data_IF_878821151213
#
_entry.id   IF_878821151213
#
_cell.length_a   1.000
_cell.length_b   1.000
_cell.length_c   1.000
_cell.angle_alpha   90.00
_cell.angle_beta   90.00
_cell.angle_gamma   90.00
#
_symmetry.space_group_name_H-M   'P 1'
#
loop_
_entity.id
_entity.type
_entity.pdbx_description
1 polymer ?
#
# COMPACT_ATOMS: atom_id res chain seq x y z
N UNK A 1 34.52 -8.45 -52.54
CA UNK A 1 35.34 -6.66 -52.74
C UNK A 1 36.28 -7.84 -51.40
N UNK A 2 37.74 -7.86 -51.48
CA UNK A 2 38.70 -8.35 -50.55
C UNK A 2 38.85 -7.50 -49.34
N UNK A 3 38.40 -7.89 -47.72
CA UNK A 3 38.92 -6.84 -47.05
C UNK A 3 40.40 -7.20 -46.10
N UNK A 4 41.03 -6.11 -45.80
CA UNK A 4 42.51 -6.95 -45.80
C UNK A 4 42.21 -6.84 -43.66
N UNK A 5 42.60 -7.41 -43.26
CA UNK A 5 42.80 -7.69 -41.64
C UNK A 5 43.98 -6.48 -41.32
N UNK A 6 43.55 -6.11 -40.39
CA UNK A 6 44.23 -4.58 -39.41
C UNK A 6 45.72 -5.66 -38.46
N UNK A 7 45.29 -6.56 -38.22
CA UNK A 7 46.65 -6.98 -37.72
C UNK A 7 47.70 -8.10 -38.14
N UNK A 8 46.88 -8.39 -39.61
CA UNK A 8 48.34 -9.69 -39.85
C UNK A 8 48.07 -9.47 -41.48
N UNK A 9 47.42 -8.03 -41.88
CA UNK A 9 47.49 -7.80 -43.51
C UNK A 9 46.86 -8.53 -44.32
N UNK A 10 46.27 -9.46 -44.04
CA UNK A 10 45.62 -10.96 -44.84
C UNK A 10 44.21 -10.57 -44.79
N UNK A 11 44.39 -10.55 -46.80
CA UNK A 11 43.08 -10.41 -47.20
C UNK A 11 41.79 -11.21 -46.83
N UNK A 12 41.03 -11.09 -47.00
CA UNK A 12 39.88 -12.13 -46.44
C UNK A 12 38.11 -11.31 -46.34
N UNK A 13 37.46 -12.39 -46.93
CA UNK A 13 36.25 -11.90 -46.49
C UNK A 13 35.49 -11.70 -45.79
N UNK A 14 35.58 -12.29 -44.76
CA UNK A 14 35.36 -12.18 -43.41
C UNK A 14 36.14 -11.74 -42.30
N UNK A 15 35.58 -10.83 -42.44
CA UNK A 15 36.36 -9.91 -40.68
C UNK A 15 35.53 -10.04 -39.61
N UNK A 16 35.95 -9.79 -38.41
CA UNK A 16 35.53 -9.76 -37.39
C UNK A 16 35.83 -8.67 -36.49
N UNK A 17 35.07 -7.77 -35.83
CA UNK A 17 35.42 -6.43 -35.29
C UNK A 17 35.66 -6.72 -33.61
N UNK A 18 36.55 -6.56 -33.43
CA UNK A 18 37.43 -6.82 -32.24
C UNK A 18 37.76 -6.01 -30.67
N UNK A 19 38.26 -6.01 -29.60
CA UNK A 19 38.79 -5.17 -29.00
C UNK A 19 39.95 -5.41 -28.42
N UNK A 20 41.12 -4.66 -29.34
CA UNK A 20 42.26 -4.94 -28.77
C UNK A 20 42.83 -3.93 -28.16
N UNK A 21 43.76 -4.22 -26.89
CA UNK A 21 44.31 -3.24 -26.03
C UNK A 21 43.62 -1.30 -25.82
N UNK A 22 41.84 -1.28 -26.21
CA UNK A 22 41.10 -0.41 -25.53
C UNK A 22 40.84 0.47 -27.24
N UNK A 23 41.70 -0.65 -28.08
CA UNK A 23 41.15 -0.15 -29.69
C UNK A 23 40.38 -1.35 -30.59
N UNK A 24 39.25 -0.64 -31.36
CA UNK A 24 38.65 -1.59 -32.02
C UNK A 24 38.94 -2.21 -33.38
N UNK A 25 39.52 -2.95 -33.64
CA UNK A 25 40.06 -3.45 -34.86
C UNK A 25 39.22 -4.56 -35.42
N UNK A 26 39.19 -4.74 -36.90
CA UNK A 26 39.26 -5.15 -38.24
C UNK A 26 39.44 -6.63 -38.39
N UNK A 27 39.21 -7.92 -37.93
CA UNK A 27 40.64 -8.85 -38.03
C UNK A 27 40.07 -10.21 -38.71
N UNK A 28 41.00 -10.75 -38.94
CA UNK A 28 39.99 -12.34 -39.27
C UNK A 28 40.24 -13.06 -38.40
N UNK A 29 39.75 -14.31 -38.76
CA UNK A 29 39.47 -15.11 -37.62
C UNK A 29 40.40 -15.94 -36.82
N UNK A 30 41.46 -15.68 -37.35
CA UNK A 30 42.63 -16.10 -36.69
C UNK A 30 43.29 -15.10 -35.54
N UNK A 31 43.46 -14.07 -35.60
CA UNK A 31 43.43 -12.82 -35.28
C UNK A 31 42.52 -12.51 -34.17
N UNK A 32 41.13 -12.60 -34.14
CA UNK A 32 39.84 -12.49 -33.81
C UNK A 32 39.94 -12.97 -32.12
N UNK A 33 40.97 -13.94 -31.62
CA UNK A 33 41.29 -14.56 -30.35
C UNK A 33 42.16 -13.38 -29.30
N UNK A 34 43.09 -13.13 -30.37
CA UNK A 34 43.38 -11.76 -29.70
C UNK A 34 42.97 -10.37 -28.61
N UNK A 35 41.65 -10.65 -29.51
CA UNK A 35 40.36 -9.27 -28.50
C UNK A 35 39.45 -10.13 -28.14
N UNK A 36 38.55 -8.70 -27.55
CA UNK A 36 37.02 -9.26 -27.17
C UNK A 36 36.19 -8.86 -28.23
N UNK A 37 35.55 -9.77 -28.77
CA UNK A 37 34.59 -9.57 -29.55
C UNK A 37 33.46 -9.07 -29.17
N UNK A 38 33.84 -7.73 -30.17
CA UNK A 38 32.33 -7.00 -29.60
C UNK A 38 31.12 -7.09 -30.79
N UNK A 39 30.31 -7.32 -29.97
CA UNK A 39 28.74 -7.13 -30.85
C UNK A 39 28.75 -5.81 -31.21
N UNK A 40 28.51 -5.24 -32.06
CA UNK A 40 27.80 -4.23 -32.81
C UNK A 40 26.85 -3.84 -32.09
N UNK A 41 26.92 -2.50 -31.47
CA UNK A 41 25.69 -2.29 -30.70
C UNK A 41 24.56 -1.90 -31.96
N UNK A 42 23.63 -2.82 -32.03
CA UNK A 42 22.61 -2.27 -32.59
C UNK A 42 22.01 -1.43 -31.93
N UNK A 43 21.82 -0.29 -32.18
CA UNK A 43 21.35 0.85 -31.07
C UNK A 43 19.85 0.15 -30.96
N UNK A 44 19.02 -0.22 -29.80
CA UNK A 44 17.78 -0.40 -29.44
C UNK A 44 16.78 0.00 -30.38
N UNK A 45 16.31 -0.07 -31.00
CA UNK A 45 15.14 0.18 -31.95
C UNK A 45 13.99 0.95 -31.04
N UNK A 46 13.62 1.82 -31.56
CA UNK A 46 12.59 2.76 -30.23
C UNK A 46 11.57 2.32 -30.08
N UNK A 47 11.00 0.94 -30.75
CA UNK A 47 9.78 -0.15 -30.44
C UNK A 47 10.85 -1.05 -28.98
N UNK A 48 11.57 -1.14 -29.12
CA UNK A 48 12.32 -2.34 -28.03
C UNK A 48 12.87 -1.28 -26.99
N UNK A 49 12.65 0.08 -26.72
CA UNK A 49 12.99 1.05 -25.86
C UNK A 49 11.55 1.22 -25.21
N UNK A 50 10.72 1.38 -26.25
CA UNK A 50 9.36 1.55 -25.35
C UNK A 50 8.72 0.36 -24.59
N UNK A 51 9.16 -0.54 -25.28
CA UNK A 51 8.87 -2.01 -24.71
C UNK A 51 9.87 -2.20 -22.77
N UNK A 52 10.55 -1.91 -23.14
CA UNK A 52 11.48 -2.28 -22.22
C UNK A 52 11.25 -0.80 -20.86
N UNK A 53 10.87 0.19 -21.17
CA UNK A 53 9.91 1.31 -20.48
C UNK A 53 8.52 0.64 -19.95
N UNK A 54 7.66 0.06 -20.45
CA UNK A 54 6.65 -0.24 -20.20
C UNK A 54 6.52 -1.09 -19.27
N UNK A 55 7.58 -2.31 -19.08
CA UNK A 55 7.80 -3.21 -18.63
C UNK A 55 8.29 -2.95 -17.49
N UNK A 56 9.23 -1.72 -17.07
CA UNK A 56 10.15 -1.42 -15.71
C UNK A 56 8.32 -0.89 -15.24
N UNK A 57 7.25 0.41 -15.99
CA UNK A 57 6.26 0.94 -15.16
C UNK A 57 5.20 -0.10 -14.76
N UNK A 58 5.43 -0.70 -15.40
CA UNK A 58 4.43 -2.45 -15.01
C UNK A 58 4.77 -2.77 -13.59
N UNK A 59 6.67 -2.84 -13.55
CA UNK A 59 6.91 -3.60 -12.00
C UNK A 59 6.83 -2.60 -11.16
N UNK A 60 7.02 -1.11 -11.43
CA UNK A 60 6.92 0.32 -10.58
C UNK A 60 5.13 0.37 -10.33
N UNK A 61 4.64 -0.08 -10.36
CA UNK A 61 3.32 0.36 -10.42
C UNK A 61 3.14 -0.80 -8.60
N UNK A 62 2.89 -0.12 -7.61
CA UNK A 62 2.77 -0.49 -6.44
C UNK A 62 1.17 -0.80 -6.57
N UNK A 63 1.06 -2.58 -6.61
CA UNK A 63 0.09 -3.38 -6.46
C UNK A 63 -0.33 -2.47 -5.09
N UNK A 64 -1.47 -1.87 -5.68
CA UNK A 64 -2.73 -0.70 -4.80
C UNK A 64 -2.79 -1.93 -3.57
N UNK A 65 -1.80 -1.97 -2.46
CA UNK A 65 -1.98 -3.04 -1.75
C UNK A 65 -3.75 -2.88 -0.92
N UNK A 66 -4.80 -1.88 -1.41
CA UNK A 66 -6.17 -1.33 -0.78
C UNK A 66 -6.96 -1.85 -2.35
N UNK A 67 -6.72 -2.44 -3.02
CA UNK A 67 -7.45 -2.88 -4.13
C UNK A 67 -7.64 -4.51 -3.78
N UNK A 68 -7.13 -4.83 -3.01
CA UNK A 68 -7.98 -6.62 -2.24
C UNK A 68 -8.83 -6.69 -1.30
N UNK A 69 -9.23 -5.31 -0.34
CA UNK A 69 -9.76 -4.94 0.74
C UNK A 69 -11.40 -4.77 0.67
N UNK A 70 -11.97 -5.37 -1.13
CA UNK A 70 -13.22 -4.94 -0.90
C UNK A 70 -14.52 -6.00 -0.38
N UNK A 71 -13.74 -7.26 0.40
CA UNK A 71 -14.35 -8.39 0.83
C UNK A 71 -14.59 -8.19 2.41
N UNK A 72 -15.73 -7.75 3.02
CA UNK A 72 -15.71 -7.58 4.36
C UNK A 72 -16.37 -8.87 5.03
N UNK A 73 -15.91 -9.34 5.79
CA UNK A 73 -16.56 -10.54 6.56
C UNK A 73 -18.11 -9.51 7.66
N UNK A 74 -19.26 -10.47 6.94
CA UNK A 74 -20.05 -10.42 7.26
C UNK A 74 -20.11 -10.15 8.99
N UNK A 75 -21.14 -9.26 9.59
CA UNK A 75 -21.09 -8.82 10.95
C UNK A 75 -21.58 -10.21 11.63
N UNK A 76 -22.63 -10.68 10.95
CA UNK A 76 -23.65 -11.52 11.48
C UNK A 76 -22.47 -13.16 11.33
N UNK A 77 -21.87 -13.06 10.54
CA UNK A 77 -21.11 -14.63 10.73
C UNK A 77 -21.04 -15.53 11.68
N UNK A 78 -21.03 -15.18 13.16
CA UNK A 78 -20.84 -16.17 13.78
C UNK A 78 -22.64 -17.24 14.00
N UNK A 79 -23.82 -16.31 13.75
CA UNK A 79 -24.93 -16.92 13.71
C UNK A 79 -25.00 -18.13 12.40
N UNK A 80 -24.92 -17.32 11.30
CA UNK A 80 -24.65 -17.71 10.00
C UNK A 80 -23.70 -19.67 9.73
N UNK A 81 -22.80 -19.35 10.30
CA UNK A 81 -21.96 -20.43 10.61
C UNK A 81 -22.77 -21.61 11.59
N UNK A 82 -23.15 -21.27 12.63
CA UNK A 82 -23.76 -21.94 13.45
C UNK A 82 -24.70 -22.96 12.90
N UNK A 83 -26.22 -21.81 12.14
CA UNK A 83 -26.78 -22.39 11.62
C UNK A 83 -26.49 -23.07 10.03
N UNK A 84 -25.80 -22.87 9.67
CA UNK A 84 -24.83 -23.54 8.38
C UNK A 84 -24.74 -25.38 9.36
N UNK A 85 -24.07 -24.97 10.31
CA UNK A 85 -23.19 -26.49 11.23
C UNK A 85 -24.48 -27.29 11.44
N UNK A 86 -25.87 -26.65 11.93
CA UNK A 86 -26.87 -27.24 12.20
C UNK A 86 -27.88 -27.68 11.27
N UNK A 87 -27.77 -27.08 10.18
CA UNK A 87 -28.14 -27.61 9.08
C UNK A 87 -27.56 -29.10 8.07
N UNK A 88 -26.24 -28.74 8.41
CA UNK A 88 -25.49 -30.46 7.76
C UNK A 88 -25.41 -31.59 8.95
N UNK A 89 -25.63 -30.98 10.25
CA UNK A 89 -25.84 -31.86 11.40
C UNK A 89 -24.81 -32.50 11.67
N UNK A 90 -23.15 -31.55 11.60
CA UNK A 90 -22.35 -31.37 12.39
C UNK A 90 -21.99 -31.24 13.38
N UNK A 91 -21.39 -32.18 14.15
CA UNK A 91 -20.63 -31.24 15.10
C UNK A 91 -19.60 -30.32 15.62
N UNK A 92 -19.01 -29.53 16.13
CA UNK A 92 -18.15 -28.61 16.34
C UNK A 92 -16.90 -29.36 16.41
N UNK A 93 -16.59 -30.13 17.18
CA UNK A 93 -15.14 -31.21 16.97
C UNK A 93 -15.34 -31.55 15.11
N UNK A 94 -16.48 -32.44 14.58
CA UNK A 94 -16.44 -33.12 13.28
C UNK A 94 -15.51 -31.79 12.68
N UNK A 95 -16.57 -30.79 12.51
CA UNK A 95 -16.44 -29.24 11.88
C UNK A 95 -15.13 -29.10 11.53
N UNK A 96 -14.19 -29.01 13.28
CA UNK A 96 -13.33 -28.85 13.15
C UNK A 96 -12.01 -29.32 12.54
N UNK A 97 -12.27 -30.95 12.63
CA UNK A 97 -11.83 -31.86 11.84
C UNK A 97 -11.64 -31.89 10.52
N UNK A 98 -12.54 -31.35 9.88
CA UNK A 98 -12.85 -31.28 8.14
C UNK A 98 -12.11 -29.82 7.74
N UNK A 99 -12.06 -29.18 8.41
CA UNK A 99 -11.14 -28.10 8.20
C UNK A 99 -9.68 -27.92 8.98
N UNK A 100 -9.35 -28.53 9.61
CA UNK A 100 -7.85 -28.60 10.30
C UNK A 100 -8.02 -27.70 11.22
N UNK A 101 -8.91 -27.86 12.22
CA UNK A 101 -8.62 -26.56 13.43
C UNK A 101 -8.95 -27.28 14.85
N UNK A 102 -8.84 -26.50 15.86
CA UNK A 102 -8.99 -27.35 17.16
C UNK A 102 -10.28 -26.92 17.41
N UNK A 103 -11.33 -27.60 17.94
CA UNK A 103 -12.73 -27.55 18.37
C UNK A 103 -12.97 -26.35 19.73
N UNK A 104 -12.18 -25.72 19.71
CA UNK A 104 -11.85 -24.34 20.67
C UNK A 104 -12.23 -23.34 20.25
N UNK A 105 -11.17 -23.52 18.59
CA UNK A 105 -11.55 -21.98 17.71
C UNK A 105 -13.12 -21.91 17.22
N UNK A 106 -13.56 -23.43 16.74
CA UNK A 106 -14.95 -23.29 16.31
C UNK A 106 -16.46 -22.65 17.43
N UNK A 107 -15.72 -23.58 18.57
CA UNK A 107 -16.56 -22.57 19.65
C UNK A 107 -17.02 -20.67 19.46
N UNK A 108 -15.85 -20.81 19.27
CA UNK A 108 -15.51 -19.01 19.57
C UNK A 108 -15.84 -18.14 18.80
N UNK A 109 -15.71 -18.85 17.49
CA UNK A 109 -16.10 -18.12 16.67
C UNK A 109 -17.93 -18.27 15.97
N UNK A 110 -18.33 -19.76 16.63
CA UNK A 110 -19.97 -19.28 16.89
C UNK A 110 -20.57 -18.82 17.78
N UNK A 111 -19.57 -18.80 19.23
CA UNK A 111 -19.97 -17.57 20.08
C UNK A 111 -20.07 -15.67 19.69
N UNK A 112 -19.15 -15.38 18.34
CA UNK A 112 -18.36 -14.16 17.96
C UNK A 112 -17.66 -13.78 18.80
N UNK A 113 -17.15 -14.20 19.29
CA UNK A 113 -15.88 -13.65 20.38
C UNK A 113 -14.64 -14.00 19.98
N UNK A 114 -14.47 -14.51 18.76
CA UNK A 114 -12.69 -14.63 17.94
C UNK A 114 -13.56 -14.00 16.62
N UNK A 115 -12.92 -13.19 15.87
CA UNK A 115 -12.78 -13.01 14.05
C UNK A 115 -11.78 -14.03 13.50
N UNK A 116 -12.44 -14.59 13.02
CA UNK A 116 -11.49 -15.73 11.75
C UNK A 116 -10.77 -15.05 11.01
N UNK A 117 -9.27 -15.77 10.39
CA UNK A 117 -8.75 -15.26 9.22
C UNK A 117 -9.33 -15.30 8.03
N UNK A 118 -8.76 -15.17 6.70
CA UNK A 118 -9.11 -14.89 5.52
C UNK A 118 -9.47 -16.37 4.85
N UNK A 119 -8.16 -17.17 5.62
CA UNK A 119 -7.93 -18.40 5.37
C UNK A 119 -8.80 -19.29 5.82
N UNK A 120 -9.29 -19.26 6.95
CA UNK A 120 -10.46 -20.10 7.78
C UNK A 120 -11.72 -19.85 7.45
N UNK A 121 -11.95 -18.23 6.62
CA UNK A 121 -13.20 -18.17 6.08
C UNK A 121 -13.45 -18.84 4.88
N UNK A 122 -12.28 -18.96 4.06
CA UNK A 122 -12.37 -20.03 3.11
C UNK A 122 -12.41 -21.30 3.14
N UNK A 123 -11.78 -21.68 4.69
CA UNK A 123 -12.34 -23.10 4.82
C UNK A 123 -13.81 -23.24 5.11
N UNK A 124 -13.85 -22.56 5.74
CA UNK A 124 -15.57 -22.41 6.40
C UNK A 124 -16.77 -22.28 5.23
N UNK A 125 -16.60 -21.07 4.77
CA UNK A 125 -17.16 -21.18 2.93
C UNK A 125 -17.18 -22.31 2.42
N UNK A 126 -16.16 -23.33 2.24
CA UNK A 126 -16.15 -24.49 1.43
C UNK A 126 -16.69 -25.51 2.36
N UNK A 127 -16.14 -26.13 3.20
CA UNK A 127 -16.66 -26.98 4.23
C UNK A 127 -18.66 -26.93 4.58
N UNK A 128 -19.19 -25.67 4.96
CA UNK A 128 -20.17 -25.14 4.90
C UNK A 128 -21.04 -24.91 3.31
N UNK A 129 -20.47 -24.66 2.33
CA UNK A 129 -21.14 -24.01 1.30
C UNK A 129 -21.81 -23.04 1.47
N UNK A 130 -21.52 -21.37 2.62
CA UNK A 130 -22.03 -20.79 2.52
C UNK A 130 -21.31 -19.34 2.24
N UNK A 131 -21.93 -18.23 1.82
CA UNK A 131 -20.73 -17.28 1.49
C UNK A 131 -21.13 -16.08 2.53
N UNK A 132 -19.91 -16.10 3.92
CA UNK A 132 -19.08 -15.21 4.59
C UNK A 132 -18.65 -13.91 4.48
N UNK A 133 -18.17 -13.84 3.03
CA UNK A 133 -17.45 -12.68 2.60
C UNK A 133 -18.51 -12.09 1.87
N UNK A 134 -18.72 -10.60 1.94
CA UNK A 134 -19.89 -9.68 1.00
C UNK A 134 -18.81 -8.72 0.58
N UNK A 135 -19.02 -8.56 -0.76
CA UNK A 135 -18.51 -7.46 -1.64
C UNK A 135 -19.08 -6.05 -1.42
N UNK A 136 -18.83 -5.24 -0.72
CA UNK A 136 -19.20 -3.57 -0.54
C UNK A 136 -19.59 -2.89 -1.84
N UNK A 137 -20.71 -3.58 -2.50
CA UNK A 137 -20.99 -2.59 -3.38
C UNK A 137 -21.32 -1.14 -2.46
N UNK A 138 -20.49 -0.08 -2.99
CA UNK A 138 -20.74 1.57 -2.46
C UNK A 138 -22.06 1.57 -2.82
N UNK A 139 -22.75 1.61 -1.64
CA UNK A 139 -23.98 2.25 -1.10
C UNK A 139 -23.44 2.56 0.35
N UNK A 140 -23.67 3.96 0.81
CA UNK A 140 -23.86 4.80 1.87
C UNK A 140 -22.90 3.56 3.08
N UNK A 141 -21.75 4.65 3.60
CA UNK A 141 -21.45 4.46 4.83
C UNK A 141 -21.89 4.78 5.74
N UNK A 142 -23.22 3.41 6.94
CA UNK A 142 -22.89 3.66 7.99
C UNK A 142 -22.12 3.27 8.85
N UNK A 143 -21.66 4.30 9.40
CA UNK A 143 -20.47 4.35 10.64
C UNK A 143 -21.43 3.47 11.71
N UNK A 144 -20.84 2.20 11.90
CA UNK A 144 -20.65 1.36 13.00
C UNK A 144 -20.18 2.45 14.33
N UNK A 145 -20.71 2.57 15.41
CA UNK A 145 -19.95 3.10 17.10
C UNK A 145 -18.93 2.38 17.17
N UNK A 146 -17.42 2.82 17.49
CA UNK A 146 -16.84 2.47 18.38
C UNK A 146 -16.10 3.42 19.02
N UNK A 147 -16.58 2.77 20.45
CA UNK A 147 -16.90 3.29 22.00
C UNK A 147 -15.81 4.21 22.39
N UNK A 148 -15.56 5.47 21.54
CA UNK A 148 -15.20 6.37 22.25
C UNK A 148 -15.75 7.78 22.30
N UNK A 149 -16.84 7.63 23.40
CA UNK A 149 -18.06 8.61 23.61
C UNK A 149 -17.36 10.25 23.17
N UNK A 150 -17.85 10.38 22.06
CA UNK A 150 -18.24 11.63 21.21
C UNK A 150 -18.83 12.57 21.66
N UNK A 151 -18.54 13.77 22.39
CA UNK A 151 -19.25 14.46 23.37
C UNK A 151 -20.12 15.14 22.09
N UNK A 152 -21.47 15.49 22.53
CA UNK A 152 -22.56 16.15 21.33
C UNK A 152 -22.40 17.43 20.82
N UNK A 153 -20.99 18.28 21.16
CA UNK A 153 -20.37 19.06 20.29
C UNK A 153 -19.51 18.63 19.14
N UNK A 154 -18.39 17.53 19.56
CA UNK A 154 -17.91 16.87 18.40
C UNK A 154 -18.52 16.25 17.19
N UNK A 155 -19.86 16.08 17.40
CA UNK A 155 -21.05 15.13 16.68
C UNK A 155 -21.38 16.13 15.42
N UNK A 156 -21.65 17.22 15.83
CA UNK A 156 -21.66 18.39 15.39
C UNK A 156 -20.32 18.48 14.35
N UNK A 157 -19.36 19.39 14.53
CA UNK A 157 -18.42 19.18 14.64
C UNK A 157 -18.36 18.19 12.86
N UNK A 158 -17.87 16.99 13.15
CA UNK A 158 -18.02 16.29 12.17
C UNK A 158 -18.69 16.05 10.97
N UNK A 159 -20.30 16.49 11.45
CA UNK A 159 -21.44 16.35 10.32
C UNK A 159 -20.36 17.70 9.13
N UNK A 160 -20.29 18.85 10.40
CA UNK A 160 -20.23 19.68 9.29
C UNK A 160 -18.35 19.87 8.15
N UNK A 161 -17.27 18.78 9.02
CA UNK A 161 -16.43 18.87 7.98
C UNK A 161 -16.58 17.83 7.11
N UNK A 162 -17.32 16.69 7.01
CA UNK A 162 -17.96 15.73 6.26
C UNK A 162 -18.49 16.35 5.07
N UNK A 163 -19.43 17.53 5.44
CA UNK A 163 -20.19 17.73 4.12
C UNK A 163 -18.71 19.15 3.20
N UNK A 164 -17.73 19.30 3.72
CA UNK A 164 -17.09 20.25 3.23
C UNK A 164 -16.12 19.34 2.72
N UNK A 165 -15.63 18.31 3.18
CA UNK A 165 -14.64 17.71 2.67
C UNK A 165 -15.35 16.55 1.14
N UNK A 166 -16.49 16.91 1.25
CA UNK A 166 -17.11 15.99 0.09
C UNK A 166 -16.76 16.80 -1.23
N UNK A 167 -15.78 17.66 -1.81
CA UNK A 167 -15.65 18.22 -2.69
C UNK A 167 -14.21 17.97 -2.94
N UNK A 168 -13.29 17.49 -3.75
CA UNK A 168 -12.26 16.48 -4.43
C UNK A 168 -11.27 18.08 -4.04
N UNK A 169 -11.42 18.65 -4.26
CA UNK A 169 -10.32 20.24 -4.29
C UNK A 169 -9.92 20.06 -2.47
N UNK A 170 -11.06 19.97 -1.95
CA UNK A 170 -10.75 20.70 -0.56
C UNK A 170 -10.60 19.81 0.17
N UNK A 171 -10.75 18.20 -0.37
CA UNK A 171 -10.27 16.83 0.66
C UNK A 171 -8.65 16.74 0.18
N UNK A 172 -8.59 17.21 -1.12
CA UNK A 172 -6.88 17.09 -1.16
C UNK A 172 -6.14 18.56 -0.96
N UNK A 173 -6.80 19.81 -0.59
CA UNK A 173 -5.61 20.76 0.19
C UNK A 173 -5.89 19.93 1.80
N UNK A 174 -7.07 19.28 2.45
CA UNK A 174 -6.94 18.87 3.60
C UNK A 174 -5.89 18.05 3.75
N UNK A 175 -5.72 16.66 3.27
CA UNK A 175 -5.10 15.94 3.01
C UNK A 175 -3.23 16.26 2.53
N UNK A 176 -2.27 17.16 1.90
CA UNK A 176 -1.70 17.74 1.94
C UNK A 176 -1.16 18.69 2.96
N UNK A 177 -2.19 19.28 3.62
CA UNK A 177 -1.79 19.97 4.99
C UNK A 177 -2.10 18.89 6.01
N UNK A 178 -2.84 17.89 6.42
CA UNK A 178 -1.97 16.98 7.26
C UNK A 178 -0.91 16.50 6.71
N UNK A 179 0.04 15.83 6.20
CA UNK A 179 0.86 15.81 5.91
C UNK A 179 1.94 16.30 6.02
N UNK A 180 1.97 17.70 5.87
CA UNK A 180 2.36 18.74 6.90
C UNK A 180 3.04 19.01 8.28
N UNK A 181 1.66 18.66 8.54
CA UNK A 181 1.13 18.36 10.28
C UNK A 181 1.86 17.27 10.76
N UNK A 182 1.87 16.04 9.85
CA UNK A 182 2.86 14.61 10.42
C UNK A 182 4.10 15.08 10.43
N UNK A 183 4.83 15.80 9.51
CA UNK A 183 5.99 16.62 9.11
C UNK A 183 6.46 17.02 10.37
N UNK A 184 5.44 18.38 10.97
CA UNK A 184 5.62 19.08 11.94
C UNK A 184 5.94 18.53 13.49
N UNK A 185 4.72 17.43 13.28
CA UNK A 185 4.51 16.57 14.71
C UNK A 185 6.10 15.77 14.82
N UNK A 186 6.24 14.91 13.94
CA UNK A 186 7.82 14.28 14.13
C UNK A 186 8.70 14.82 14.34
N UNK A 187 9.22 16.09 13.91
CA UNK A 187 10.19 16.98 13.65
C UNK A 187 10.00 17.36 15.23
N UNK A 188 8.89 18.12 15.73
CA UNK A 188 8.65 18.62 16.80
C UNK A 188 8.86 17.34 18.01
N UNK A 189 8.73 16.42 18.05
CA UNK A 189 9.33 15.24 18.72
C UNK A 189 10.69 15.18 18.91
N UNK A 190 11.40 14.98 17.55
CA UNK A 190 12.61 14.56 17.57
C UNK A 190 13.72 15.53 17.86
N UNK A 191 13.07 17.11 18.25
CA UNK A 191 13.51 17.86 18.84
C UNK A 191 13.03 18.56 20.41
N UNK A 192 12.33 17.31 20.67
CA UNK A 192 12.24 17.28 22.44
C UNK A 192 11.37 18.91 23.37
N UNK A 193 10.81 19.25 22.26
CA UNK A 193 10.10 20.75 22.72
C UNK A 193 8.72 20.77 23.05
N UNK A 194 7.75 20.82 24.48
CA UNK A 194 6.56 20.73 24.25
C UNK A 194 5.98 21.72 23.46
N UNK A 195 4.94 21.23 22.68
CA UNK A 195 4.64 21.96 21.38
C UNK A 195 2.84 21.83 21.15
N UNK A 196 2.36 22.51 20.64
CA UNK A 196 0.95 22.88 20.65
C UNK A 196 0.70 23.21 18.83
N UNK A 197 0.46 21.98 18.45
CA UNK A 197 -0.02 22.08 16.65
C UNK A 197 -1.68 22.31 16.34
N UNK A 198 -2.15 23.35 16.21
CA UNK A 198 -3.61 23.51 15.74
C UNK A 198 -3.61 23.31 14.34
N UNK A 199 -4.47 22.78 13.45
CA UNK A 199 -4.49 23.17 12.19
C UNK A 199 -5.67 24.32 12.26
N UNK A 200 -5.22 25.34 11.83
CA UNK A 200 -6.74 26.28 11.63
C UNK A 200 -7.51 25.97 10.17
N UNK A 201 -8.05 26.22 9.79
CA UNK A 201 -8.97 25.82 8.90
C UNK A 201 -9.95 27.26 8.74
N UNK A 202 -9.37 27.54 7.17
CA UNK A 202 -10.69 28.64 6.98
C UNK A 202 -11.40 28.49 6.26
N UNK A 203 -12.41 28.71 5.92
CA UNK A 203 -13.33 28.83 4.56
C UNK A 203 -15.02 29.59 4.88
N UNK A 204 -15.78 29.44 3.66
CA UNK A 204 -17.07 30.28 3.52
C UNK A 204 -17.99 28.80 3.57
N UNK A 205 -19.14 29.27 3.56
CA UNK A 205 -20.01 27.59 3.79
C UNK A 205 -19.84 27.05 2.34
N UNK A 206 -18.89 25.54 2.11
CA UNK A 206 -18.91 24.28 1.35
C UNK A 206 -17.09 24.80 0.96
N UNK A 207 -16.33 25.55 1.18
CA UNK A 207 -15.22 25.72 0.50
C UNK A 207 -14.09 26.14 1.84
N UNK A 208 -13.18 25.33 1.38
CA UNK A 208 -11.59 25.26 2.47
C UNK A 208 -10.99 26.25 1.48
N UNK A 209 -10.93 27.37 1.79
CA UNK A 209 -9.88 28.35 1.69
C UNK A 209 -8.62 28.25 1.62
N UNK A 210 -8.18 27.83 2.88
CA UNK A 210 -6.53 27.99 3.39
C UNK A 210 -6.70 27.15 5.10
N UNK A 211 -5.81 26.26 4.71
CA UNK A 211 -5.71 25.21 6.01
C UNK A 211 -4.13 25.49 6.53
N UNK A 212 -3.79 26.38 7.49
CA UNK A 212 -1.90 26.16 7.83
C UNK A 212 -2.16 25.39 9.55
N UNK A 213 -0.68 25.25 9.61
CA UNK A 213 -0.44 24.27 11.15
C UNK A 213 0.32 25.46 11.77
N UNK A 214 -0.31 25.88 13.16
CA UNK A 214 0.36 26.55 14.03
C UNK A 214 0.37 25.85 14.94
N UNK A 215 1.68 26.30 15.48
CA UNK A 215 2.69 26.01 16.36
C UNK A 215 2.61 26.98 17.60
N UNK A 216 1.98 26.92 18.64
CA UNK A 216 2.01 27.52 19.96
C UNK A 216 3.03 27.06 20.85
N UNK A 217 4.69 27.88 20.61
CA UNK A 217 5.11 27.53 22.47
C UNK A 217 4.31 27.57 23.22
N UNK A 218 4.13 26.61 23.81
CA UNK A 218 3.48 26.44 25.16
C UNK A 218 4.94 27.14 26.41
N UNK A 219 5.76 28.44 26.73
CA UNK A 219 6.11 29.22 27.44
C UNK A 219 5.38 28.58 29.31
N UNK A 220 5.72 27.40 29.45
CA UNK A 220 5.45 27.10 31.40
C UNK A 220 5.61 27.87 32.27
N UNK A 221 4.10 28.52 32.51
CA UNK A 221 4.54 29.88 33.43
C UNK A 221 5.14 29.31 34.80
N UNK A 222 6.23 29.79 34.86
CA UNK A 222 6.97 29.57 36.25
C UNK A 222 5.82 29.39 37.37
N UNK A 223 5.16 27.73 37.81
CA UNK A 223 4.99 27.56 38.83
C UNK A 223 5.83 27.63 40.31
N UNK A 224 5.03 28.28 40.88
CA UNK A 224 5.88 29.28 42.66
C UNK A 224 5.78 27.64 42.91
N UNK A 225 6.87 27.39 43.49
CA UNK A 225 6.96 26.52 44.74
C UNK A 225 6.12 27.40 46.08
N UNK A 226 5.18 27.14 46.32
CA UNK A 226 4.61 27.21 47.73
C UNK A 226 3.73 25.88 48.63
N UNK A 227 5.00 25.58 49.16
CA UNK A 227 4.73 24.53 50.47
C UNK A 227 3.85 23.45 51.08
N UNK A 228 4.78 22.83 51.59
CA UNK A 228 3.76 21.77 52.96
C UNK A 228 2.99 20.14 52.24
N UNK A 229 4.14 19.03 53.14
CA UNK A 229 3.40 18.02 53.00
C UNK A 229 5.04 17.25 53.66
#
# INVERSE_FOLDING_TARGET
>A
MDMICEMCGKKTSNLKTVLIEGSMLNVCGNCARFGKPVKPEIAATPVEIAQRLELREKRFRTKNVFENVENELVDDYARKIKDARTKTNLTPEELGKRINEKKTIITKIESGSMRPDENLIKKLEKALNIKLMEKTKTEKVETKKTGGGLSNGDKEQIAKYREVLNNDKTLALFIRNMRKFDEAFCQAIEEGTDFTLSLEVRGDKHELLHSRVKTDRFDRPIGKKEVSG
#
